data_IF_483821175301
#
_entry.id   IF_483821175301
#
_cell.length_a   1.000
_cell.length_b   1.000
_cell.length_c   1.000
_cell.angle_alpha   90.00
_cell.angle_beta   90.00
_cell.angle_gamma   90.00
#
_symmetry.space_group_name_H-M   'P 1'
#
loop_
_entity.id
_entity.type
_entity.pdbx_description
1 polymer ?
#
# COMPACT_ATOMS: atom_id res chain seq x y z
N UNK A 1 2.47 -15.03 -3.23
CA UNK A 1 2.02 -15.96 -1.89
C UNK A 1 2.15 -17.11 -1.71
N UNK A 2 1.97 -17.72 -3.31
CA UNK A 2 2.40 -18.94 -3.24
C UNK A 2 3.80 -19.57 -4.04
N UNK A 3 4.60 -18.23 -4.19
CA UNK A 3 6.21 -18.48 -3.84
C UNK A 3 7.01 -18.15 -3.02
N UNK A 4 6.08 -18.35 -1.98
CA UNK A 4 6.55 -17.46 -0.40
C UNK A 4 7.00 -19.06 0.48
N UNK A 5 7.99 -19.07 0.83
CA UNK A 5 8.77 -20.85 1.52
C UNK A 5 8.15 -19.99 2.57
N UNK A 6 8.32 -19.28 3.21
CA UNK A 6 9.01 -18.46 5.00
C UNK A 6 7.23 -18.67 5.16
N UNK A 7 6.86 -20.03 6.06
CA UNK A 7 5.21 -19.76 6.14
C UNK A 7 4.61 -18.55 6.99
N UNK A 8 5.47 -17.95 7.69
CA UNK A 8 5.36 -16.14 8.29
C UNK A 8 4.67 -15.60 7.53
N UNK A 9 5.93 -15.49 6.54
CA UNK A 9 5.89 -14.55 5.38
C UNK A 9 4.37 -14.83 4.62
N UNK A 10 4.21 -16.35 3.78
CA UNK A 10 3.11 -16.77 3.45
C UNK A 10 1.29 -16.05 4.07
N UNK A 11 1.51 -16.95 5.15
CA UNK A 11 0.57 -16.56 6.29
C UNK A 11 0.13 -14.24 6.04
N UNK A 12 1.03 -13.67 6.34
CA UNK A 12 1.17 -12.35 6.10
C UNK A 12 0.84 -11.74 5.09
N UNK A 13 1.29 -12.74 3.91
CA UNK A 13 0.55 -12.02 2.27
C UNK A 13 -0.46 -12.30 2.34
N UNK A 14 -0.69 -13.78 2.83
CA UNK A 14 -2.80 -14.07 2.69
C UNK A 14 -3.16 -13.18 3.63
N UNK A 15 -3.00 -12.73 4.29
CA UNK A 15 -3.34 -11.73 5.32
C UNK A 15 -3.83 -10.49 4.49
N UNK A 16 -2.99 -10.36 4.40
CA UNK A 16 -2.85 -8.88 3.43
C UNK A 16 -3.85 -9.04 2.03
N UNK A 17 -4.03 -10.10 1.03
CA UNK A 17 -4.69 -10.04 0.28
C UNK A 17 -6.05 -10.22 0.89
N UNK A 18 -6.61 -10.70 1.69
CA UNK A 18 -8.15 -10.77 2.09
C UNK A 18 -8.25 -9.88 2.67
N UNK A 19 -7.53 -8.60 3.24
CA UNK A 19 -8.22 -7.42 3.67
C UNK A 19 -8.01 -6.37 2.74
N UNK A 20 -7.32 -6.61 1.25
CA UNK A 20 -7.67 -5.72 0.24
C UNK A 20 -8.76 -6.19 -0.34
N UNK A 21 -9.15 -8.04 -0.46
CA UNK A 21 -10.21 -8.08 -0.80
C UNK A 21 -11.92 -7.66 -0.04
N UNK A 22 -11.63 -7.74 0.89
CA UNK A 22 -12.86 -7.36 1.71
C UNK A 22 -12.99 -5.21 1.78
N UNK A 23 -11.78 -4.67 1.59
CA UNK A 23 -11.79 -3.02 1.24
C UNK A 23 -12.24 -3.15 -0.13
N UNK A 24 -11.92 -4.12 -1.14
CA UNK A 24 -12.40 -3.78 -2.70
C UNK A 24 -14.02 -3.95 -2.74
N UNK A 25 -14.22 -5.31 -1.50
CA UNK A 25 -16.10 -5.27 -1.55
C UNK A 25 -16.74 -4.33 -1.24
N UNK A 26 -16.28 -2.89 -0.61
CA UNK A 26 -16.89 -1.62 -0.39
C UNK A 26 -16.83 -1.07 -1.72
N UNK A 27 -16.27 -1.16 -2.64
CA UNK A 27 -16.29 -0.41 -4.03
C UNK A 27 -17.89 -0.42 -4.59
N UNK A 28 -17.87 -1.31 -4.84
CA UNK A 28 -19.64 -1.53 -5.46
C UNK A 28 -20.52 -0.84 -4.90
N UNK A 29 -20.90 -1.33 -3.18
CA UNK A 29 -21.45 -0.49 -2.45
C UNK A 29 -21.05 1.13 -2.22
N UNK A 30 -19.95 1.58 -1.73
CA UNK A 30 -20.07 2.84 -1.53
C UNK A 30 -19.57 3.73 -2.55
N UNK A 31 -18.97 3.64 -3.95
CA UNK A 31 -18.23 4.25 -4.88
C UNK A 31 -19.27 3.73 -6.02
N UNK A 32 -20.21 2.61 -6.24
CA UNK A 32 -20.86 2.11 -7.08
C UNK A 32 -19.97 1.83 -8.48
N UNK A 33 -18.79 1.37 -8.40
CA UNK A 33 -18.08 0.78 -9.26
C UNK A 33 -18.47 -0.38 -9.34
N UNK A 34 -18.83 -1.02 -10.46
CA UNK A 34 -19.28 -2.55 -10.58
C UNK A 34 -17.47 -3.43 -10.46
N UNK A 35 -16.54 -3.13 -10.59
CA UNK A 35 -15.18 -3.73 -11.17
C UNK A 35 -14.44 -2.91 -11.58
N UNK A 36 -13.22 -3.34 -11.21
CA UNK A 36 -12.03 -3.28 -11.60
C UNK A 36 -11.94 -2.36 -13.52
N UNK A 37 -12.36 -3.43 -14.03
CA UNK A 37 -12.62 -3.02 -15.90
C UNK A 37 -13.84 -1.93 -15.97
N UNK A 38 -14.50 -1.33 -15.15
CA UNK A 38 -15.77 -0.24 -14.71
C UNK A 38 -14.34 1.10 -14.55
N UNK A 39 -12.94 1.28 -14.23
CA UNK A 39 -12.29 1.91 -14.18
C UNK A 39 -11.20 2.37 -15.57
N UNK A 40 -11.01 3.69 -15.65
CA UNK A 40 -9.87 3.78 -16.49
C UNK A 40 -9.11 4.64 -15.67
N UNK A 41 -7.91 3.55 -15.03
CA UNK A 41 -6.81 5.03 -14.50
C UNK A 41 -6.21 5.35 -15.15
N UNK A 42 -5.33 6.50 -14.66
CA UNK A 42 -4.52 7.28 -15.29
C UNK A 42 -2.87 6.64 -15.50
N UNK A 43 -2.39 7.13 -16.28
CA UNK A 43 -1.05 6.41 -16.99
C UNK A 43 -0.18 6.28 -15.17
N UNK A 44 -0.03 7.33 -14.46
CA UNK A 44 0.60 6.52 -13.59
C UNK A 44 -0.12 5.85 -12.56
N UNK A 45 -1.10 6.31 -11.96
CA UNK A 45 -1.92 4.53 -11.43
C UNK A 45 -1.59 3.65 -12.23
N UNK A 46 -1.82 3.37 -13.23
CA UNK A 46 -1.24 2.33 -14.02
C UNK A 46 -0.10 1.50 -14.14
N UNK A 47 0.66 2.83 -14.15
CA UNK A 47 2.38 2.29 -14.08
C UNK A 47 2.84 1.88 -12.72
N UNK A 48 2.15 2.50 -11.58
CA UNK A 48 2.15 2.50 -10.44
C UNK A 48 2.24 0.12 -9.91
N UNK A 49 0.75 0.10 -10.15
CA UNK A 49 0.09 -1.17 -10.50
C UNK A 49 0.84 -2.24 -10.61
N UNK A 50 1.43 -1.76 -12.41
CA UNK A 50 2.16 -2.40 -13.13
C UNK A 50 3.74 -3.19 -12.38
N UNK A 51 3.98 -1.86 -11.59
CA UNK A 51 5.35 -1.61 -11.13
C UNK A 51 5.20 -2.93 -9.76
N UNK A 52 3.81 -2.60 -8.77
CA UNK A 52 4.05 -3.49 -7.50
C UNK A 52 3.39 -5.32 -8.38
N UNK A 53 2.89 -5.15 -8.83
CA UNK A 53 2.65 -6.53 -10.26
C UNK A 53 3.90 -7.07 -10.23
N UNK A 54 4.81 -6.57 -10.86
CA UNK A 54 6.04 -6.70 -11.27
C UNK A 54 6.89 -7.50 -10.20
N UNK A 55 7.03 -6.53 -9.16
CA UNK A 55 7.56 -6.39 -7.79
C UNK A 55 7.30 -8.42 -7.10
N UNK A 56 6.15 -8.34 -6.90
CA UNK A 56 5.02 -9.30 -6.20
C UNK A 56 5.58 -10.77 -7.49
N UNK A 57 5.12 -10.65 -9.14
CA UNK A 57 5.53 -11.91 -9.13
C UNK A 57 7.33 -12.57 -9.99
N UNK A 58 7.75 -11.80 -9.81
CA UNK A 58 9.42 -11.43 -10.12
C UNK A 58 10.18 -11.57 -8.84
N UNK A 59 9.88 -10.84 -8.21
CA UNK A 59 11.23 -10.68 -7.35
C UNK A 59 10.99 -11.69 -5.91
N UNK A 60 11.83 -11.68 -5.21
CA UNK A 60 11.58 -12.37 -3.85
C UNK A 60 10.07 -11.61 -3.42
N UNK A 61 9.45 -13.02 -2.94
CA UNK A 61 8.17 -12.64 -2.02
C UNK A 61 8.26 -11.44 -1.19
N UNK A 62 9.38 -11.34 -0.39
CA UNK A 62 9.33 -10.21 0.71
C UNK A 62 9.27 -9.12 -0.15
N UNK A 63 10.18 -8.47 -1.12
CA UNK A 63 10.03 -7.63 -1.86
C UNK A 63 8.61 -7.11 -2.01
N UNK A 64 7.30 -8.00 -2.20
CA UNK A 64 5.92 -7.67 -1.81
C UNK A 64 5.69 -6.53 -1.22
N UNK A 65 5.88 -7.23 0.29
CA UNK A 65 5.93 -6.60 1.45
C UNK A 65 6.34 -4.87 1.59
N UNK A 66 7.42 -4.66 0.57
CA UNK A 66 8.71 -3.71 0.63
C UNK A 66 7.45 -2.30 -0.16
N UNK A 67 7.21 -2.92 -0.97
CA UNK A 67 6.83 -2.55 -2.00
C UNK A 67 4.97 -1.61 -1.62
N UNK A 68 4.18 -2.16 -0.63
CA UNK A 68 3.16 -1.90 -0.04
C UNK A 68 3.22 -0.66 1.20
N UNK A 69 4.45 -1.29 1.88
CA UNK A 69 4.24 -0.39 3.21
C UNK A 69 4.30 1.49 2.83
N UNK A 70 4.99 1.46 1.29
CA UNK A 70 4.62 3.61 1.27
C UNK A 70 3.33 3.89 1.49
N UNK A 71 2.29 2.82 0.53
CA UNK A 71 0.86 3.05 0.97
C UNK A 71 0.09 3.25 2.14
N UNK A 72 0.64 2.22 2.99
CA UNK A 72 -0.15 1.84 4.68
C UNK A 72 0.58 2.62 5.51
N UNK A 73 1.75 3.30 5.57
CA UNK A 73 2.32 4.36 6.17
C UNK A 73 1.74 5.30 5.70
N UNK A 74 2.06 5.78 4.27
CA UNK A 74 2.07 7.50 4.11
C UNK A 74 0.86 8.16 3.98
N UNK A 75 -0.25 7.20 4.24
CA UNK A 75 -1.62 7.97 4.38
C UNK A 75 -2.08 7.91 5.90
N UNK A 76 -1.59 7.46 6.82
CA UNK A 76 -1.41 7.32 8.21
C UNK A 76 -0.46 8.58 8.19
N UNK A 77 0.86 8.72 7.99
CA UNK A 77 1.08 9.89 8.34
C UNK A 77 0.90 11.28 7.81
N UNK A 78 0.04 11.37 6.38
CA UNK A 78 -0.67 12.70 6.06
C UNK A 78 -1.91 12.81 6.50
N UNK A 79 -2.56 11.74 7.51
CA UNK A 79 -3.76 12.06 7.96
C UNK A 79 -3.11 12.62 9.30
N UNK A 80 -2.30 12.38 10.23
CA UNK A 80 -1.35 12.85 11.17
C UNK A 80 -1.00 14.16 11.07
N UNK A 81 -0.51 14.30 10.14
CA UNK A 81 -0.07 16.06 9.39
C UNK A 81 -1.35 17.24 9.65
N UNK A 82 -2.38 16.43 9.31
CA UNK A 82 -3.64 17.13 8.55
C UNK A 82 -4.13 17.33 10.24
N UNK A 83 -3.83 16.41 11.23
CA UNK A 83 -4.65 16.52 12.35
C UNK A 83 -4.48 17.94 13.33
N UNK A 84 -5.14 18.08 14.21
CA UNK A 84 -6.21 17.98 14.37
C UNK A 84 -7.08 18.70 13.70
N UNK A 85 -8.41 18.41 13.15
CA UNK A 85 -9.40 19.07 12.26
C UNK A 85 -10.53 19.67 12.76
N UNK A 86 -10.75 20.67 12.45
CA UNK A 86 -11.67 22.20 13.21
C UNK A 86 -12.94 21.34 12.70
N UNK A 87 -14.21 21.78 13.27
CA UNK A 87 -15.27 20.52 13.14
C UNK A 87 -16.28 21.44 11.87
N UNK A 88 -15.59 22.20 11.04
CA UNK A 88 -16.18 22.86 9.93
C UNK A 88 -15.08 22.22 8.83
N UNK A 89 -14.42 21.18 9.10
CA UNK A 89 -13.75 20.81 7.78
C UNK A 89 -14.40 19.76 6.98
N UNK A 90 -15.34 20.08 6.17
CA UNK A 90 -15.91 19.29 5.04
C UNK A 90 -14.90 17.44 4.75
N UNK A 91 -13.72 17.54 4.67
CA UNK A 91 -12.33 16.69 5.21
C UNK A 91 -12.35 15.46 6.29
N UNK A 92 -12.76 16.16 7.10
CA UNK A 92 -12.36 15.52 8.55
C UNK A 92 -12.36 14.20 8.87
N UNK A 93 -13.28 13.54 8.37
CA UNK A 93 -13.76 12.21 7.92
C UNK A 93 -12.72 11.58 7.30
N UNK A 94 -12.11 11.95 5.96
CA UNK A 94 -11.19 11.32 5.47
C UNK A 94 -10.00 11.37 5.91
N UNK A 95 -9.74 12.45 6.83
CA UNK A 95 -8.64 12.24 7.95
C UNK A 95 -8.40 11.66 8.99
N UNK A 96 -9.66 11.88 9.27
CA UNK A 96 -9.84 10.45 10.68
C UNK A 96 -9.83 9.32 10.22
N UNK A 97 -10.29 9.14 9.01
CA UNK A 97 -10.38 7.43 8.49
C UNK A 97 -9.16 7.01 8.15
N UNK A 98 -8.19 7.64 7.81
CA UNK A 98 -6.93 7.56 7.04
C UNK A 98 -5.83 7.42 8.32
N UNK A 99 -5.92 8.12 9.72
CA UNK A 99 -4.77 8.13 10.50
C UNK A 99 -5.14 6.56 11.36
N UNK A 100 -4.38 5.76 10.52
CA UNK A 100 -4.31 4.25 11.69
C UNK A 100 -3.10 3.28 10.74
N UNK A 101 -1.82 3.86 11.45
CA UNK A 101 -0.40 3.31 10.59
C UNK A 101 -0.40 1.64 11.64
N UNK A 102 -1.42 0.98 11.95
CA UNK A 102 -1.61 -0.36 12.14
C UNK A 102 -1.29 -1.19 11.42
N UNK A 103 -1.11 -0.97 10.78
CA UNK A 103 -1.05 -1.92 9.22
C UNK A 103 0.37 -2.00 8.88
N UNK A 104 0.98 -0.81 8.73
CA UNK A 104 1.91 -0.76 8.49
C UNK A 104 3.21 -0.65 9.73
N UNK A 105 3.23 -0.39 10.85
CA UNK A 105 4.00 -0.76 12.04
C UNK A 105 3.53 -2.41 11.71
N UNK A 106 2.94 -2.88 11.50
CA UNK A 106 2.77 -4.72 11.77
C UNK A 106 3.90 -5.22 10.38
N UNK A 107 3.63 -4.71 9.30
CA UNK A 107 4.53 -4.83 8.52
C UNK A 107 6.11 -5.16 8.84
N UNK A 108 6.53 -3.52 9.05
CA UNK A 108 7.95 -3.33 9.54
C UNK A 108 8.21 -3.94 10.96
N UNK A 109 7.26 -4.13 11.75
CA UNK A 109 7.99 -4.96 12.83
C UNK A 109 8.21 -6.69 12.56
N UNK A 110 7.46 -6.91 11.71
CA UNK A 110 8.07 -8.55 11.14
C UNK A 110 9.43 -8.46 10.03
N UNK A 111 9.12 -7.74 9.34
CA UNK A 111 10.74 -7.21 8.24
C UNK A 111 12.22 -6.95 9.02
N UNK A 112 11.83 -6.68 10.04
CA UNK A 112 13.12 -6.52 11.17
C UNK A 112 13.19 -7.55 11.82
N UNK A 113 12.40 -8.23 12.02
CA UNK A 113 12.37 -10.04 12.81
C UNK A 113 12.78 -10.77 11.36
N UNK A 114 12.20 -11.18 10.43
CA UNK A 114 12.22 -11.43 9.34
C UNK A 114 13.96 -11.33 8.83
N UNK A 115 14.44 -10.30 8.84
CA UNK A 115 15.66 -9.81 8.60
C UNK A 115 17.05 -10.65 9.06
N UNK A 116 16.86 -11.22 10.32
CA UNK A 116 17.56 -11.57 11.43
C UNK A 116 18.26 -12.70 10.60
N UNK A 117 17.40 -13.88 10.22
CA UNK A 117 17.30 -15.30 9.75
C UNK A 117 17.44 -15.34 8.00
N UNK A 118 17.11 -13.99 7.83
CA UNK A 118 16.32 -14.05 5.90
C UNK A 118 17.16 -12.66 5.35
N UNK A 119 18.39 -12.39 5.09
CA UNK A 119 19.54 -11.54 4.55
C UNK A 119 18.23 -11.12 3.32
N UNK A 120 18.00 -9.94 3.52
CA UNK A 120 17.58 -9.40 1.59
C UNK A 120 18.92 -8.14 1.47
N UNK A 121 18.72 -8.34 -0.14
CA UNK A 121 19.36 -6.73 -0.33
C UNK A 121 18.66 -5.58 -0.60
N UNK A 122 18.87 -4.92 0.52
CA UNK A 122 18.69 -3.53 1.53
C UNK A 122 18.97 -2.48 -0.14
N UNK A 123 19.41 -2.47 -0.62
CA UNK A 123 19.60 -1.24 -1.49
C UNK A 123 18.64 -1.84 -2.75
N UNK A 124 18.08 -3.34 -3.29
CA UNK A 124 17.14 -3.80 -3.99
C UNK A 124 15.99 -3.46 -3.37
N UNK A 125 15.65 -2.98 -2.04
CA UNK A 125 14.63 -2.74 -0.75
C UNK A 125 13.83 -1.73 -0.86
N UNK A 126 15.57 -0.45 -0.60
CA UNK A 126 15.27 0.95 -0.93
C UNK A 126 15.06 1.42 -2.29
N UNK A 127 15.63 1.06 -3.27
CA UNK A 127 15.09 0.89 -4.56
C UNK A 127 13.61 1.10 -4.95
N UNK A 128 13.39 0.17 -4.58
CA UNK A 128 11.70 -0.42 -4.88
C UNK A 128 10.46 0.55 -3.88
N UNK A 129 11.56 0.81 -2.22
CA UNK A 129 10.13 1.45 -1.32
C UNK A 129 10.67 2.91 -2.36
N UNK A 130 11.40 3.69 -2.63
CA UNK A 130 11.18 4.99 -2.97
C UNK A 130 10.71 5.18 -4.49
N UNK A 131 10.75 4.06 -5.32
CA UNK A 131 10.01 3.93 -6.42
C UNK A 131 8.49 3.97 -6.30
N UNK A 132 8.04 3.20 -5.41
CA UNK A 132 6.59 3.42 -4.79
C UNK A 132 6.35 4.75 -3.68
N UNK A 133 7.20 5.08 -3.17
CA UNK A 133 6.61 6.96 -2.21
C UNK A 133 6.75 7.44 -4.15
N UNK A 134 7.38 7.17 -4.85
CA UNK A 134 7.52 8.61 -6.02
C UNK A 134 6.53 8.15 -6.99
N UNK A 135 5.90 7.18 -6.83
CA UNK A 135 4.60 6.99 -7.37
C UNK A 135 3.19 7.47 -6.45
N UNK A 136 3.18 7.50 -5.20
CA UNK A 136 2.35 7.78 -4.58
C UNK A 136 2.68 9.37 -4.14
N UNK A 137 3.86 9.81 -4.74
CA UNK A 137 3.57 11.61 -4.99
C UNK A 137 3.25 12.09 -6.50
N UNK A 138 3.49 10.89 -7.42
CA UNK A 138 2.66 11.39 -8.77
C UNK A 138 1.43 11.60 -8.62
N UNK A 139 0.81 10.43 -7.89
CA UNK A 139 -0.87 10.22 -8.02
C UNK A 139 -1.61 10.88 -7.40
N UNK A 140 -0.75 11.68 -6.48
CA UNK A 140 -1.46 12.43 -5.80
C UNK A 140 -1.29 13.97 -6.90
N UNK A 141 -0.41 14.38 -6.63
CA UNK A 141 0.04 15.47 -8.02
C UNK A 141 -0.65 15.39 -9.48
N UNK A 142 -1.01 14.10 -9.92
CA UNK A 142 -1.91 14.17 -10.85
C UNK A 142 -3.34 14.24 -10.81
N UNK A 143 -3.73 13.85 -9.61
CA UNK A 143 -5.37 14.13 -9.44
C UNK A 143 -5.82 15.58 -9.10
N UNK A 144 -4.55 16.54 -8.67
CA UNK A 144 -4.77 17.66 -8.54
C UNK A 144 -4.42 18.74 -9.84
N UNK A 145 -4.07 18.28 -11.00
CA UNK A 145 -3.87 18.22 -12.50
C UNK A 145 -4.79 17.89 -13.22
N UNK A 146 -6.07 16.45 -12.55
CA UNK A 146 -6.68 16.39 -13.92
C UNK A 146 -8.10 16.95 -14.31
#
# INVERSE_FOLDING_TARGET
MNRASNPILKALLFKKYDSYQKYNETFPKTWHIKDAKGIVPNEVCKQYSLFESMVASHQDPIYALIVMIPCEYLWAWLAEQLAPTSSKNLYASWIAGNNDPSGAYAIGNFLIEYQKENPIDEKLATQFYTQAITYEYQNFNTALNS
#
